data_IF_692913380664
#
_entry.id   IF_692913380664
#
_cell.length_a   1.000
_cell.length_b   1.000
_cell.length_c   1.000
_cell.angle_alpha   90.00
_cell.angle_beta   90.00
_cell.angle_gamma   90.00
#
_symmetry.space_group_name_H-M   'P 1'
#
loop_
_entity.id
_entity.type
_entity.pdbx_description
1 polymer ?
#
# COMPACT_ATOMS: atom_id res chain seq x y z
N UNK A 1 -21.11 -14.07 -22.76
CA UNK A 1 -20.47 -13.71 -21.54
C UNK A 1 -20.32 -14.94 -20.85
N UNK A 2 -18.62 -14.93 -21.31
CA UNK A 2 -18.29 -15.54 -19.89
C UNK A 2 -17.69 -14.83 -18.96
N UNK A 3 -18.27 -15.33 -17.65
CA UNK A 3 -17.76 -14.53 -16.30
C UNK A 3 -16.57 -15.53 -16.48
N UNK A 4 -15.25 -15.41 -16.95
CA UNK A 4 -14.15 -15.81 -16.00
C UNK A 4 -13.80 -15.64 -14.78
N UNK A 5 -14.03 -16.35 -13.78
CA UNK A 5 -14.22 -16.37 -12.73
C UNK A 5 -12.36 -16.67 -12.49
N UNK A 6 -11.11 -15.55 -12.99
CA UNK A 6 -9.98 -16.21 -12.49
C UNK A 6 -9.59 -16.42 -11.26
N UNK A 7 -9.85 -17.64 -11.00
CA UNK A 7 -9.16 -17.88 -9.38
C UNK A 7 -8.02 -17.12 -8.54
N UNK A 8 -7.91 -16.66 -7.61
CA UNK A 8 -7.13 -15.76 -7.06
C UNK A 8 -5.89 -16.90 -6.95
N UNK A 9 -4.60 -16.19 -6.85
CA UNK A 9 -3.41 -17.10 -6.95
C UNK A 9 -3.25 -17.39 -5.54
N UNK A 10 -2.56 -18.28 -4.77
CA UNK A 10 -2.75 -18.51 -3.78
C UNK A 10 -0.98 -17.90 -3.79
N UNK A 11 -0.21 -17.96 -2.23
CA UNK A 11 1.44 -17.00 -1.63
C UNK A 11 1.88 -17.55 -2.62
N UNK A 12 2.54 -19.19 -2.65
CA UNK A 12 3.28 -20.23 -3.49
C UNK A 12 2.90 -19.64 -5.64
N UNK A 13 1.72 -19.34 -5.64
CA UNK A 13 1.47 -19.69 -7.06
C UNK A 13 1.83 -18.16 -7.27
N UNK A 14 1.49 -16.63 -6.28
CA UNK A 14 2.15 -15.74 -6.55
C UNK A 14 3.83 -15.63 -7.06
N UNK A 15 4.27 -16.06 -5.61
CA UNK A 15 5.64 -16.04 -5.76
C UNK A 15 6.52 -16.35 -7.09
N UNK A 16 5.51 -17.95 -7.78
CA UNK A 16 6.13 -18.39 -8.94
C UNK A 16 5.80 -17.52 -10.15
N UNK A 17 4.25 -17.22 -10.08
CA UNK A 17 3.67 -16.23 -11.14
C UNK A 17 5.09 -14.86 -11.75
N UNK A 18 5.58 -14.67 -10.43
CA UNK A 18 6.52 -13.10 -10.22
C UNK A 18 7.69 -13.75 -11.08
N UNK A 19 8.33 -14.78 -10.71
CA UNK A 19 9.50 -15.00 -10.91
C UNK A 19 9.91 -15.44 -12.20
N UNK A 20 8.77 -16.25 -12.40
CA UNK A 20 8.05 -16.90 -13.91
C UNK A 20 8.08 -15.39 -15.05
N UNK A 21 7.25 -14.48 -14.53
CA UNK A 21 7.22 -13.01 -15.44
C UNK A 21 8.82 -12.56 -16.00
N UNK A 22 9.44 -12.47 -14.78
CA UNK A 22 11.13 -12.00 -14.01
C UNK A 22 11.81 -12.35 -14.97
N UNK A 23 12.24 -13.99 -15.35
CA UNK A 23 12.68 -14.88 -16.11
C UNK A 23 12.53 -14.29 -17.18
N UNK A 24 11.33 -14.26 -18.12
CA UNK A 24 10.97 -13.80 -19.27
C UNK A 24 11.33 -12.35 -19.51
N UNK A 25 11.24 -11.79 -18.95
CA UNK A 25 12.14 -10.29 -19.19
C UNK A 25 13.40 -10.51 -19.04
N UNK A 26 14.35 -11.46 -18.81
CA UNK A 26 15.81 -11.58 -18.81
C UNK A 26 16.38 -11.43 -17.51
N UNK A 27 15.94 -11.65 -16.07
CA UNK A 27 16.49 -11.59 -15.31
C UNK A 27 17.18 -12.63 -14.48
N UNK A 28 17.91 -13.19 -15.17
CA UNK A 28 19.18 -14.58 -15.03
C UNK A 28 19.05 -15.01 -13.28
N UNK A 29 17.88 -15.93 -13.28
CA UNK A 29 17.63 -16.09 -11.91
C UNK A 29 18.11 -15.25 -10.61
N UNK A 30 18.45 -14.36 -10.72
CA UNK A 30 18.42 -13.54 -9.08
C UNK A 30 17.29 -13.03 -9.31
N UNK A 31 17.49 -13.28 -7.03
CA UNK A 31 16.26 -13.20 -6.72
C UNK A 31 16.08 -11.45 -6.18
N UNK A 32 15.08 -10.79 -7.45
CA UNK A 32 14.61 -9.79 -7.27
C UNK A 32 13.81 -9.09 -6.43
N UNK A 33 12.68 -9.89 -5.51
CA UNK A 33 12.43 -9.82 -4.82
C UNK A 33 12.39 -10.88 -3.77
N UNK A 34 12.71 -10.13 -2.46
CA UNK A 34 13.03 -10.37 -1.18
C UNK A 34 11.61 -11.79 -0.85
N UNK A 35 11.75 -12.46 -0.03
CA UNK A 35 11.00 -13.65 0.61
C UNK A 35 9.70 -13.09 1.05
N UNK A 36 9.78 -11.58 2.14
CA UNK A 36 8.90 -11.12 2.98
C UNK A 36 8.14 -9.89 2.35
N UNK A 37 8.97 -9.63 0.66
CA UNK A 37 8.45 -8.50 -0.27
C UNK A 37 7.67 -9.49 -0.86
N UNK A 38 7.42 -11.30 -1.38
CA UNK A 38 6.73 -11.50 -2.11
C UNK A 38 5.43 -12.11 -1.34
N UNK A 39 5.75 -12.15 0.41
CA UNK A 39 4.40 -12.75 1.12
C UNK A 39 3.75 -11.27 0.99
N UNK A 40 3.84 -10.06 1.23
CA UNK A 40 3.55 -8.77 1.64
C UNK A 40 2.40 -8.72 0.15
N UNK A 41 3.04 -9.17 -0.83
CA UNK A 41 2.86 -8.89 -2.39
C UNK A 41 1.52 -10.05 -2.40
N UNK A 42 1.64 -11.12 -2.29
CA UNK A 42 0.80 -12.21 -2.17
C UNK A 42 -0.26 -11.93 -1.33
N UNK A 43 -0.35 -11.48 0.02
CA UNK A 43 -1.33 -11.31 1.04
C UNK A 43 -2.28 -9.62 0.96
N UNK A 44 -1.81 -8.66 0.09
CA UNK A 44 -2.50 -7.29 -0.24
C UNK A 44 -2.88 -7.22 -1.52
N UNK A 45 -2.23 -8.28 -2.56
CA UNK A 45 -3.36 -8.28 -3.88
C UNK A 45 -3.86 -9.20 -3.55
N UNK A 46 -4.03 -10.13 -2.76
CA UNK A 46 -5.33 -11.16 -2.90
C UNK A 46 -5.15 -12.14 -4.15
N UNK A 47 -3.89 -12.06 -4.35
CA UNK A 47 -3.42 -13.34 -5.62
C UNK A 47 -4.09 -12.82 -6.66
N UNK A 48 -4.93 -11.70 -7.34
CA UNK A 48 -5.45 -10.86 -8.63
C UNK A 48 -3.94 -10.76 -9.70
N UNK A 49 -3.57 -11.38 -11.03
CA UNK A 49 -2.96 -11.17 -11.43
C UNK A 49 -2.94 -9.49 -11.98
N UNK A 50 -3.71 -8.82 -11.88
CA UNK A 50 -3.36 -7.42 -12.61
C UNK A 50 -2.84 -6.81 -11.48
N UNK A 51 -3.30 -6.62 -10.32
CA UNK A 51 -2.89 -6.20 -9.10
C UNK A 51 -1.34 -6.55 -8.85
N UNK A 52 -0.98 -7.70 -8.96
CA UNK A 52 0.35 -8.35 -9.07
C UNK A 52 1.09 -7.40 -10.11
N UNK A 53 0.59 -7.51 -10.98
CA UNK A 53 1.91 -6.81 -11.80
C UNK A 53 1.84 -5.40 -12.18
N UNK A 54 0.74 -4.60 -11.33
CA UNK A 54 1.12 -3.15 -11.25
C UNK A 54 1.55 -2.72 -9.97
N UNK A 55 1.24 -3.72 -8.50
CA UNK A 55 1.86 -3.35 -7.66
C UNK A 55 3.97 -3.46 -7.22
N UNK A 56 4.01 -5.06 -8.28
CA UNK A 56 5.33 -5.33 -8.55
C UNK A 56 6.06 -4.25 -9.38
N UNK A 57 5.61 -3.68 -10.52
CA UNK A 57 5.95 -2.76 -11.35
C UNK A 57 6.80 -1.68 -10.50
N UNK A 58 5.38 -1.22 -9.72
CA UNK A 58 5.76 0.26 -9.10
C UNK A 58 6.48 0.11 -7.98
N UNK A 59 7.02 -1.89 -7.00
CA UNK A 59 7.77 -1.70 -6.50
C UNK A 59 9.40 -1.65 -7.14
N UNK A 60 9.90 -2.49 -7.87
CA UNK A 60 10.80 -2.18 -8.77
C UNK A 60 11.01 -1.35 -9.43
N UNK A 61 10.38 -0.26 -10.03
CA UNK A 61 10.41 1.39 -9.46
C UNK A 61 11.15 2.48 -8.58
N UNK A 62 10.70 1.34 -7.35
CA UNK A 62 11.09 2.16 -6.31
C UNK A 62 12.55 1.62 -5.48
N UNK A 63 12.60 0.87 -5.75
CA UNK A 63 14.01 -0.37 -5.52
C UNK A 63 14.81 0.12 -6.52
N UNK A 64 14.52 0.33 -7.34
CA UNK A 64 15.62 1.21 -8.48
C UNK A 64 15.57 2.35 -8.48
N UNK A 65 14.70 3.10 -7.97
CA UNK A 65 15.08 4.65 -7.33
C UNK A 65 16.11 4.86 -6.40
N UNK A 66 15.80 4.14 -5.29
CA UNK A 66 17.07 3.81 -4.21
C UNK A 66 18.25 3.43 -4.51
N UNK A 67 18.41 2.56 -5.61
CA UNK A 67 19.79 2.40 -5.76
C UNK A 67 19.90 0.57 -5.08
N UNK A 68 18.79 -0.19 -5.04
CA UNK A 68 18.66 -1.58 -5.02
C UNK A 68 18.96 -1.99 -6.11
N UNK A 69 19.33 -3.36 -6.23
CA UNK A 69 18.47 -4.58 -6.83
C UNK A 69 17.66 -5.48 -6.16
N UNK A 70 17.44 -5.04 -5.39
CA UNK A 70 16.75 -6.37 -4.37
C UNK A 70 15.48 -5.29 -4.11
N UNK A 71 13.88 -5.87 -4.39
CA UNK A 71 12.45 -4.99 -3.52
C UNK A 71 12.54 -5.96 -2.13
N UNK A 72 12.50 -5.06 -1.33
CA UNK A 72 12.42 -5.18 -0.31
C UNK A 72 10.67 -4.77 0.03
N UNK A 73 10.34 -5.23 1.37
CA UNK A 73 9.07 -5.52 1.92
C UNK A 73 8.36 -4.15 2.24
N UNK A 74 9.16 -3.10 2.77
CA UNK A 74 9.25 -1.58 2.60
C UNK A 74 8.82 -0.62 0.98
N UNK A 75 9.68 -1.67 0.17
CA UNK A 75 9.18 -1.17 -1.41
C UNK A 75 7.84 -1.46 -1.78
N UNK A 76 7.59 -2.42 -1.83
CA UNK A 76 6.06 -3.31 -1.80
C UNK A 76 4.90 -2.51 -1.13
N UNK A 77 5.28 -1.93 0.46
CA UNK A 77 4.50 -1.43 1.39
C UNK A 77 3.84 -0.04 0.71
N UNK A 78 5.22 0.31 0.35
CA UNK A 78 5.16 1.98 -0.57
C UNK A 78 4.25 2.00 -1.49
N UNK A 79 4.66 0.80 -2.14
CA UNK A 79 3.69 0.68 -3.68
C UNK A 79 2.45 0.16 -3.44
N UNK A 80 2.30 -0.48 -2.77
CA UNK A 80 0.70 -0.24 -2.07
C UNK A 80 -0.25 1.07 -1.64
N UNK A 81 1.00 1.63 -0.66
CA UNK A 81 0.04 2.95 -0.07
C UNK A 81 -0.54 4.01 -1.03
N UNK A 82 0.79 3.86 -2.69
CA UNK A 82 0.60 4.87 -3.44
C UNK A 82 -0.40 4.49 -4.55
N UNK A 83 -0.53 3.14 -4.74
CA UNK A 83 -1.93 2.58 -5.46
C UNK A 83 -3.63 2.55 -4.53
N UNK A 84 -3.35 3.10 -3.84
CA UNK A 84 -4.67 3.24 -2.95
C UNK A 84 -5.38 2.32 -2.21
N UNK A 85 -4.33 0.77 -2.54
CA UNK A 85 -5.25 -0.33 -1.90
C UNK A 85 -4.52 -0.62 -0.61
N UNK A 86 -4.11 0.03 0.45
CA UNK A 86 -3.67 0.26 1.87
C UNK A 86 -4.96 0.61 2.27
N UNK A 87 -5.80 0.03 2.27
CA UNK A 87 -7.18 -0.04 2.91
C UNK A 87 -7.03 0.19 4.56
N UNK A 88 -5.33 -0.13 4.92
CA UNK A 88 -5.10 -0.79 5.92
C UNK A 88 -4.41 0.63 7.16
N UNK A 89 -5.04 1.02 7.97
CA UNK A 89 -4.27 1.64 9.14
C UNK A 89 -4.46 3.18 9.12
N UNK A 90 -4.25 3.76 7.98
CA UNK A 90 -3.64 5.29 7.19
C UNK A 90 -4.55 5.74 7.37
N UNK A 91 -5.59 5.31 6.94
CA UNK A 91 -7.19 6.13 6.74
C UNK A 91 -7.53 6.85 8.23
N UNK A 92 -7.62 5.99 9.37
CA UNK A 92 -8.07 6.48 10.63
C UNK A 92 -6.94 6.97 11.25
N UNK A 93 -5.82 7.83 10.75
CA UNK A 93 -5.12 8.18 11.48
C UNK A 93 -5.54 9.56 10.71
N UNK A 94 -5.45 10.08 9.20
CA UNK A 94 -6.08 11.31 8.70
C UNK A 94 -7.01 11.76 9.29
N UNK A 95 -8.28 10.62 9.41
CA UNK A 95 -9.75 10.82 10.08
C UNK A 95 -9.62 11.72 12.06
N UNK A 96 -8.68 11.28 12.44
CA UNK A 96 -8.37 11.16 13.57
C UNK A 96 -7.82 12.33 13.96
N UNK A 97 -6.81 12.98 13.07
CA UNK A 97 -6.46 13.91 13.33
C UNK A 97 -7.13 15.14 12.91
N UNK A 98 -7.83 14.78 11.72
CA UNK A 98 -9.01 15.92 11.13
C UNK A 98 -9.86 16.39 12.78
N UNK A 99 -10.19 15.08 13.02
CA UNK A 99 -11.35 15.21 14.33
C UNK A 99 -10.82 16.10 15.35
N UNK A 100 -9.59 15.59 15.93
CA UNK A 100 -8.57 16.42 17.07
C UNK A 100 -8.62 17.75 16.71
N UNK A 101 -8.22 18.38 15.20
CA UNK A 101 -8.80 19.66 14.72
C UNK A 101 -9.37 20.59 15.09
N UNK A 102 -10.65 19.56 14.66
CA UNK A 102 -12.17 19.83 14.33
C UNK A 102 -12.39 20.34 16.01
N UNK A 103 -12.34 19.31 17.05
CA UNK A 103 -12.38 19.47 18.21
C UNK A 103 -11.69 20.79 19.09
N UNK A 104 -10.66 21.05 18.57
CA UNK A 104 -9.77 22.22 19.09
C UNK A 104 -10.11 23.48 18.68
N UNK A 105 -10.69 23.70 17.60
CA UNK A 105 -11.41 24.96 16.93
C UNK A 105 -12.98 25.00 17.55
N UNK A 106 -13.40 24.00 17.99
CA UNK A 106 -14.91 24.26 18.74
C UNK A 106 -14.38 24.83 20.04
N UNK A 107 -13.55 24.02 20.40
CA UNK A 107 -13.03 24.60 21.77
C UNK A 107 -12.79 25.56 22.10
N UNK A 108 -11.76 26.29 21.24
CA UNK A 108 -11.37 27.87 21.24
C UNK A 108 -12.98 28.55 20.91
N UNK A 109 -13.45 28.57 20.00
CA UNK A 109 -14.63 29.22 19.85
C UNK A 109 -15.61 29.23 21.11
N UNK A 110 -15.95 28.26 21.88
CA UNK A 110 -16.42 28.14 22.85
C UNK A 110 -15.86 28.68 24.25
N UNK A 111 -14.92 29.34 24.16
CA UNK A 111 -14.17 29.78 25.38
C UNK A 111 -14.16 31.11 24.73
N UNK A 112 -14.18 31.51 23.62
CA UNK A 112 -14.13 32.74 23.14
C UNK A 112 -15.26 33.37 23.26
N UNK A 113 -16.56 32.84 23.32
CA UNK A 113 -18.02 33.20 23.29
C UNK A 113 -17.79 32.90 24.98
N UNK A 114 -17.44 32.48 25.74
CA UNK A 114 -17.87 32.55 27.37
C UNK A 114 -17.21 33.60 27.80
N UNK A 115 -16.03 34.19 27.45
CA UNK A 115 -15.10 35.20 27.24
C UNK A 115 -16.00 36.41 27.43
N UNK A 116 -16.34 36.42 26.31
CA UNK A 116 -17.51 37.68 25.62
C UNK A 116 -18.85 37.53 26.36
N UNK A 117 -19.24 36.95 26.52
CA UNK A 117 -20.68 36.96 27.20
C UNK A 117 -20.10 36.70 28.76
N UNK A 118 -19.19 35.87 29.33
CA UNK A 118 -19.03 36.26 30.94
C UNK A 118 -18.58 37.81 31.13
N UNK A 119 -18.46 38.70 30.66
CA UNK A 119 -18.42 40.03 30.91
C UNK A 119 -19.48 41.05 30.51
N UNK A 120 -20.59 40.35 30.47
CA UNK A 120 -21.82 40.97 30.46
C UNK A 120 -22.51 41.36 31.94
#
# INVERSE_FOLDING_TARGET
CFAYKVRALTADEVSRYVQHRLYIAGSNYREIFSRSALSVLAKYTEGIPRNINIIAHKAMLLAAGNNTYQVNRSDVLKALSQHGISRYGLSNWKLWSIGCVLILNIALIVIYLAKHFGNI
#
